data_IF_759451519156
#
_entry.id   IF_759451519156
#
_cell.length_a   1.000
_cell.length_b   1.000
_cell.length_c   1.000
_cell.angle_alpha   90.00
_cell.angle_beta   90.00
_cell.angle_gamma   90.00
#
_symmetry.space_group_name_H-M   'P 1'
#
loop_
_entity.id
_entity.type
_entity.pdbx_description
1 polymer ?
#
# COMPACT_ATOMS: atom_id res chain seq x y z
N UNK A 1 -7.21 -16.14 -9.26
CA UNK A 1 -7.15 -14.12 -9.60
C UNK A 1 -7.04 -13.47 -7.91
N UNK A 2 -7.22 -14.56 -6.91
CA UNK A 2 -7.11 -13.53 -5.56
C UNK A 2 -5.58 -13.71 -5.10
N UNK A 3 -5.33 -15.28 -5.03
CA UNK A 3 -3.85 -15.62 -4.65
C UNK A 3 -2.60 -15.13 -5.76
N UNK A 4 -3.38 -14.29 -6.72
CA UNK A 4 -2.13 -13.49 -7.50
C UNK A 4 -2.26 -12.17 -7.17
N UNK A 5 -3.13 -11.93 -6.54
CA UNK A 5 -2.83 -10.21 -5.95
C UNK A 5 -2.56 -10.24 -4.46
N UNK A 6 -2.53 -11.33 -3.61
CA UNK A 6 -1.89 -11.76 -2.82
C UNK A 6 -0.62 -12.10 -2.62
N UNK A 7 -0.07 -12.65 -3.72
CA UNK A 7 0.98 -12.84 -4.21
C UNK A 7 1.84 -11.88 -4.35
N UNK A 8 1.18 -11.19 -5.17
CA UNK A 8 1.77 -9.69 -5.57
C UNK A 8 1.87 -8.76 -4.65
N UNK A 9 0.37 -8.36 -3.01
CA UNK A 9 0.70 -8.15 -2.27
C UNK A 9 1.93 -8.18 -1.36
N UNK A 10 1.98 -9.41 -1.34
CA UNK A 10 3.06 -9.80 -0.15
C UNK A 10 4.59 -9.65 -0.78
N UNK A 11 4.42 -10.21 -2.34
CA UNK A 11 6.09 -9.58 -3.29
C UNK A 11 6.51 -7.63 -2.99
N UNK A 12 5.46 -7.00 -3.02
CA UNK A 12 5.30 -5.53 -3.05
C UNK A 12 5.83 -4.80 -0.96
N UNK A 13 4.94 -5.74 -0.58
CA UNK A 13 5.37 -4.80 1.01
C UNK A 13 6.66 -5.32 1.50
N UNK A 14 7.30 -6.66 0.97
CA UNK A 14 8.59 -7.28 1.42
C UNK A 14 9.55 -6.23 0.79
N UNK A 15 9.07 -6.08 -0.88
CA UNK A 15 10.23 -5.63 -1.60
C UNK A 15 10.71 -4.20 -0.73
N UNK A 16 9.18 -3.47 -0.14
CA UNK A 16 9.37 -2.12 0.40
C UNK A 16 9.82 -2.54 2.21
N UNK A 17 10.16 -3.24 2.72
CA UNK A 17 10.52 -3.52 3.60
C UNK A 17 12.37 -3.69 3.46
N UNK A 18 12.58 -4.42 2.37
CA UNK A 18 14.23 -4.44 2.03
C UNK A 18 14.95 -3.66 1.35
N UNK A 19 13.89 -2.11 0.63
CA UNK A 19 14.58 -1.20 -0.05
C UNK A 19 14.59 0.01 0.80
N UNK A 20 13.59 0.61 2.05
CA UNK A 20 13.27 1.56 2.52
C UNK A 20 13.91 1.18 3.76
N UNK A 21 14.82 2.01 4.26
CA UNK A 21 15.98 2.09 5.57
C UNK A 21 14.72 1.84 6.93
N UNK A 22 15.01 1.06 7.61
CA UNK A 22 14.41 0.45 8.84
C UNK A 22 13.99 2.24 9.64
N UNK A 23 14.56 2.98 9.50
CA UNK A 23 14.80 4.41 10.34
C UNK A 23 13.85 5.50 9.67
N UNK A 24 13.53 5.19 8.57
CA UNK A 24 12.96 6.31 7.57
C UNK A 24 11.43 6.71 8.08
N UNK A 25 10.77 7.67 7.80
CA UNK A 25 9.37 8.45 7.59
C UNK A 25 8.57 7.25 6.69
N UNK A 26 9.22 6.62 5.55
CA UNK A 26 8.07 5.70 4.97
C UNK A 26 7.73 4.27 6.09
N UNK A 27 8.27 4.14 6.45
CA UNK A 27 8.34 2.28 7.81
C UNK A 27 7.07 3.40 8.11
N UNK A 28 6.79 4.49 8.85
CA UNK A 28 5.47 4.87 9.28
C UNK A 28 4.46 5.05 8.67
N UNK A 29 4.42 5.50 7.58
CA UNK A 29 3.29 5.84 6.20
C UNK A 29 3.28 4.57 6.09
N UNK A 30 3.89 3.85 5.64
CA UNK A 30 3.33 2.19 5.10
C UNK A 30 2.42 1.24 6.52
N UNK A 31 3.19 1.56 7.75
CA UNK A 31 2.28 1.39 9.18
C UNK A 31 1.10 2.01 9.25
N UNK A 32 1.03 3.10 8.75
CA UNK A 32 -0.47 3.65 8.41
C UNK A 32 -1.04 3.22 7.74
N UNK A 33 -0.82 2.83 6.69
CA UNK A 33 -1.37 2.79 5.31
C UNK A 33 -2.14 1.23 5.95
N UNK A 34 -1.25 -0.03 6.17
CA UNK A 34 -1.81 -1.36 6.46
C UNK A 34 -2.91 -0.99 8.16
N UNK A 35 -2.66 -0.12 8.54
CA UNK A 35 -3.66 -0.37 9.64
C UNK A 35 -5.14 0.27 9.23
N UNK A 36 -5.35 1.26 8.26
CA UNK A 36 -6.50 1.63 7.55
C UNK A 36 -6.84 0.41 6.53
N UNK A 37 -6.18 -0.41 6.08
CA UNK A 37 -6.36 -0.94 4.61
C UNK A 37 -7.10 -2.11 5.33
N UNK A 38 -6.79 -2.70 6.61
CA UNK A 38 -7.30 -3.86 7.16
C UNK A 38 -8.65 -3.09 6.87
N UNK A 39 -9.33 -2.89 8.01
CA UNK A 39 -10.60 -2.57 8.06
C UNK A 39 -11.43 -2.80 7.06
N UNK A 40 -10.94 -1.53 5.87
CA UNK A 40 -11.67 -1.46 4.88
C UNK A 40 -11.47 -3.23 4.29
N UNK A 41 -10.99 -3.78 4.17
CA UNK A 41 -10.88 -5.14 3.58
C UNK A 41 -11.50 -6.12 4.16
N UNK A 42 -11.68 -6.05 5.33
CA UNK A 42 -12.47 -6.86 6.10
C UNK A 42 -13.95 -6.67 5.90
N UNK A 43 -14.41 -5.30 5.85
CA UNK A 43 -15.93 -5.07 5.56
C UNK A 43 -16.17 -5.58 4.02
N UNK A 44 -15.25 -5.16 2.57
CA UNK A 44 -15.48 -5.54 1.76
C UNK A 44 -15.44 -6.91 1.60
N UNK A 45 -14.41 -7.79 2.47
CA UNK A 45 -14.98 -9.57 2.45
C UNK A 45 -16.05 -9.76 2.93
N UNK A 46 -16.52 -9.20 3.93
CA UNK A 46 -17.72 -9.67 4.41
C UNK A 46 -19.21 -8.81 3.78
N UNK A 47 -18.94 -8.29 2.98
CA UNK A 47 -20.11 -7.82 1.99
C UNK A 47 -20.50 -8.46 0.97
N UNK A 48 -22.11 -9.12 1.01
CA UNK A 48 -22.55 -10.52 0.27
C UNK A 48 -22.98 -9.99 -0.97
N UNK A 49 -22.71 -8.83 -1.66
CA UNK A 49 -22.61 -8.40 -3.11
C UNK A 49 -21.45 -7.65 -3.72
N UNK A 50 -20.89 -8.18 -4.60
CA UNK A 50 -20.11 -8.49 -5.43
C UNK A 50 -18.20 -8.63 -4.12
N UNK A 51 -18.48 -8.71 -3.44
CA UNK A 51 -17.53 -8.34 -2.36
C UNK A 51 -15.90 -8.79 -2.60
N UNK A 52 -16.12 -10.24 -3.21
CA UNK A 52 -14.62 -10.07 -4.22
C UNK A 52 -14.16 -9.49 -5.14
N UNK A 53 -15.06 -9.05 -6.04
CA UNK A 53 -14.27 -7.98 -7.01
C UNK A 53 -14.10 -6.27 -6.31
N UNK A 54 -14.92 -5.91 -5.11
CA UNK A 54 -14.73 -5.13 -4.72
C UNK A 54 -13.26 -5.04 -3.96
N UNK A 55 -13.15 -6.42 -3.05
CA UNK A 55 -11.45 -6.15 -2.30
C UNK A 55 -10.99 -6.07 -3.67
N UNK A 56 -10.81 -6.96 -4.54
CA UNK A 56 -9.71 -6.87 -5.75
C UNK A 56 -9.15 -5.39 -6.37
N UNK A 57 -10.55 -4.68 -6.46
CA UNK A 57 -9.75 -3.13 -6.80
C UNK A 57 -9.24 -2.61 -5.70
N UNK A 58 -9.69 -2.72 -4.77
CA UNK A 58 -9.47 -1.92 -3.65
C UNK A 58 -7.87 -2.38 -3.11
N UNK A 59 -7.42 -3.78 -3.23
CA UNK A 59 -6.39 -4.29 -3.66
C UNK A 59 -5.35 -3.84 -4.47
N UNK A 60 -5.63 -3.86 -5.65
CA UNK A 60 -5.28 -3.29 -6.72
C UNK A 60 -5.07 -1.71 -6.59
N UNK A 61 -5.85 -1.21 -6.03
CA UNK A 61 -5.68 0.47 -5.60
C UNK A 61 -4.80 0.88 -4.71
N UNK A 62 -4.43 -0.44 -3.36
CA UNK A 62 -3.44 -0.34 -2.66
C UNK A 62 -2.12 -0.56 -3.35
N UNK A 63 -2.08 -1.49 -4.08
CA UNK A 63 -0.70 -1.52 -4.70
C UNK A 63 -0.19 -0.31 -5.66
N UNK A 64 -1.00 -0.18 -6.09
CA UNK A 64 -0.41 1.41 -7.37
C UNK A 64 -0.18 2.29 -6.39
N UNK A 65 -1.16 2.45 -5.35
CA UNK A 65 -0.60 4.24 -4.32
C UNK A 65 0.47 3.76 -3.65
N UNK A 66 0.88 2.28 -3.17
CA UNK A 66 1.81 2.00 -2.61
C UNK A 66 3.21 1.86 -3.66
N UNK A 67 3.22 1.85 -4.50
CA UNK A 67 4.29 1.38 -5.72
C UNK A 67 4.45 3.21 -6.15
N UNK A 68 3.54 4.00 -6.06
CA UNK A 68 4.37 5.27 -6.20
C UNK A 68 4.01 6.19 -5.46
N UNK A 69 4.16 5.80 -3.99
CA UNK A 69 4.94 6.23 -2.85
C UNK A 69 6.04 5.85 -3.03
N UNK A 70 6.23 4.64 -3.63
CA UNK A 70 8.03 4.03 -3.17
C UNK A 70 8.63 4.71 -4.38
N UNK A 71 8.29 4.88 -5.45
CA UNK A 71 9.06 5.74 -6.65
C UNK A 71 9.31 6.95 -5.76
N UNK A 72 8.14 7.92 -5.36
CA UNK A 72 8.33 9.36 -4.63
C UNK A 72 9.55 9.47 -3.96
N UNK A 73 9.21 8.34 -3.00
CA UNK A 73 10.26 8.36 -2.01
C UNK A 73 11.45 8.00 -2.27
N UNK A 74 11.45 7.09 -3.17
CA UNK A 74 13.18 6.60 -3.75
C UNK A 74 14.07 7.58 -4.63
N UNK A 75 13.28 8.23 -5.46
CA UNK A 75 13.88 9.46 -6.04
C UNK A 75 13.46 10.86 -5.06
N UNK A 76 13.35 10.94 -3.74
CA UNK A 76 13.34 12.19 -2.86
C UNK A 76 12.08 13.17 -3.83
N UNK A 77 11.41 12.81 -4.21
CA UNK A 77 10.51 13.87 -4.82
C UNK A 77 9.56 14.42 -3.56
N UNK A 78 9.81 13.83 -2.31
CA UNK A 78 8.51 14.74 -1.06
C UNK A 78 8.73 15.92 -1.40
N UNK A 79 9.90 16.83 -1.95
CA UNK A 79 9.75 18.15 -1.96
C UNK A 79 9.16 18.66 -3.19
N UNK A 80 9.09 18.12 -4.21
CA UNK A 80 8.36 18.47 -5.37
C UNK A 80 6.42 18.42 -4.75
N UNK A 81 6.15 17.52 -4.03
CA UNK A 81 5.16 17.23 -3.58
C UNK A 81 4.58 17.78 -2.19
N UNK A 82 5.50 19.03 -2.03
CA UNK A 82 5.27 19.56 -0.60
C UNK A 82 5.28 18.53 0.83
N UNK A 83 5.91 17.27 0.71
CA UNK A 83 6.29 16.36 1.77
C UNK A 83 7.18 16.57 2.65
N UNK A 84 8.40 18.02 2.15
CA UNK A 84 9.70 18.19 2.66
C UNK A 84 8.93 19.82 3.17
N UNK A 85 7.75 20.23 3.31
CA UNK A 85 7.59 21.34 3.40
C UNK A 85 7.52 21.34 4.91
N UNK A 86 8.50 21.79 5.85
CA UNK A 86 8.72 22.34 6.75
C UNK A 86 9.69 23.46 7.21
#
# INVERSE_FOLDING_TARGET
MNALLGILTAIVFVSILLVVPAHSDAAGALTVCVLLAIPVAVLLWRSKVEGQFLLQVFVAALLVRVLVGAIINVFELQEFFGGDAL
#
